data_IF_333744964990
#
_entry.id   IF_333744964990
#
_cell.length_a   1.000
_cell.length_b   1.000
_cell.length_c   1.000
_cell.angle_alpha   90.00
_cell.angle_beta   90.00
_cell.angle_gamma   90.00
#
_symmetry.space_group_name_H-M   'P 1'
#
loop_
_entity.id
_entity.type
_entity.pdbx_description
1 polymer ?
#
# COMPACT_ATOMS: atom_id res chain seq x y z
N UNK A 1 35.99 6.05 12.21
CA UNK A 1 35.06 5.99 13.39
C UNK A 1 33.96 5.60 12.61
N UNK A 2 32.81 4.46 12.58
CA UNK A 2 31.51 4.97 11.70
C UNK A 2 30.74 3.47 12.55
N UNK A 3 30.46 4.16 13.98
CA UNK A 3 30.16 2.78 15.30
C UNK A 3 28.47 2.90 15.08
N UNK A 4 28.11 4.07 14.54
CA UNK A 4 26.77 4.42 15.28
C UNK A 4 25.78 4.35 13.86
N UNK A 5 25.76 3.75 12.53
CA UNK A 5 25.08 3.60 11.67
C UNK A 5 24.27 1.98 11.50
N UNK A 6 25.32 0.91 11.75
CA UNK A 6 24.99 0.24 12.35
C UNK A 6 24.02 0.13 13.44
N UNK A 7 24.42 0.37 14.52
CA UNK A 7 23.71 0.81 15.84
C UNK A 7 22.24 1.12 15.56
N UNK A 8 22.12 2.35 14.71
CA UNK A 8 20.67 2.72 14.38
C UNK A 8 19.83 2.16 13.79
N UNK A 9 20.24 1.17 12.63
CA UNK A 9 19.79 0.20 11.85
C UNK A 9 19.15 -0.82 12.51
N UNK A 10 19.58 -1.19 13.75
CA UNK A 10 19.31 -2.09 14.65
C UNK A 10 18.50 -1.64 15.76
N UNK A 11 18.81 -0.80 15.88
CA UNK A 11 17.31 -0.42 17.23
C UNK A 11 16.14 0.11 16.11
N UNK A 12 16.03 0.65 15.19
CA UNK A 12 15.09 1.00 14.31
C UNK A 12 14.37 -0.09 13.76
N UNK A 13 15.27 -1.08 13.22
CA UNK A 13 14.09 -2.49 12.97
C UNK A 13 13.67 -3.46 14.24
N UNK A 14 13.87 -3.34 15.49
CA UNK A 14 12.97 -3.20 16.52
C UNK A 14 12.24 -2.67 16.94
N UNK A 15 11.85 -1.57 16.36
CA UNK A 15 10.89 -0.56 16.63
C UNK A 15 9.39 -1.04 15.81
N UNK A 16 9.77 -1.36 14.21
CA UNK A 16 8.42 -2.21 13.42
C UNK A 16 7.93 -3.05 13.58
N UNK A 17 6.61 -3.60 13.78
CA UNK A 17 6.14 -4.92 13.44
C UNK A 17 6.35 -5.94 12.43
N UNK A 18 6.70 -5.03 11.14
CA UNK A 18 7.21 -5.62 10.06
C UNK A 18 8.37 -5.08 9.62
N UNK A 19 9.05 -5.73 8.21
CA UNK A 19 10.05 -4.69 7.23
C UNK A 19 9.13 -3.93 6.06
N UNK A 20 7.79 -4.56 6.04
CA UNK A 20 7.10 -3.07 5.11
C UNK A 20 7.01 -2.16 5.62
N UNK A 21 7.06 -1.50 6.79
CA UNK A 21 7.15 -0.17 7.43
C UNK A 21 7.91 0.68 7.03
N UNK A 22 9.15 -0.49 6.77
CA UNK A 22 10.06 0.98 6.08
C UNK A 22 10.13 1.24 4.33
N UNK A 23 9.45 0.22 3.67
CA UNK A 23 8.31 0.42 2.94
C UNK A 23 7.80 1.64 2.50
N UNK A 24 7.05 1.72 3.52
CA UNK A 24 5.83 2.74 3.32
C UNK A 24 6.18 4.30 4.22
N UNK A 25 7.42 3.94 4.63
CA UNK A 25 8.09 5.78 5.45
C UNK A 25 9.08 6.11 4.00
N UNK A 26 9.77 5.23 3.45
CA UNK A 26 10.38 5.68 2.42
C UNK A 26 9.28 6.62 0.99
N UNK A 27 8.28 5.77 0.74
CA UNK A 27 7.23 6.02 0.27
C UNK A 27 6.28 7.69 0.43
N UNK A 28 6.20 7.46 1.76
CA UNK A 28 5.52 8.78 2.59
C UNK A 28 6.57 9.68 2.50
N UNK A 29 7.70 9.68 2.81
CA UNK A 29 8.78 10.81 2.93
C UNK A 29 9.27 11.28 0.85
N UNK A 30 9.47 10.07 0.55
CA UNK A 30 9.92 10.56 -1.42
C UNK A 30 8.39 11.40 -1.81
N UNK A 31 7.05 10.26 -1.40
CA UNK A 31 5.76 11.45 -2.42
C UNK A 31 5.53 12.65 -1.55
N UNK A 32 6.10 12.83 -0.30
CA UNK A 32 5.77 14.05 0.08
C UNK A 32 3.63 13.69 0.94
N UNK A 33 3.61 12.58 0.63
CA UNK A 33 1.97 12.12 1.15
C UNK A 33 2.15 11.66 2.94
N UNK A 34 0.87 12.86 3.19
CA UNK A 34 0.37 13.11 4.51
C UNK A 34 -0.70 11.74 4.92
N UNK A 35 0.19 10.60 6.05
CA UNK A 35 -1.37 9.86 5.90
C UNK A 35 -2.07 10.56 7.40
N UNK A 36 -3.03 10.70 7.29
CA UNK A 36 -3.75 11.56 8.38
C UNK A 36 -5.32 11.03 8.29
N UNK A 37 -6.25 11.77 9.11
CA UNK A 37 -7.58 11.22 9.28
C UNK A 37 -8.02 9.76 9.34
N UNK A 38 -8.49 9.70 8.42
CA UNK A 38 -9.02 7.84 7.88
C UNK A 38 -8.46 7.10 6.99
N UNK A 39 -7.74 6.14 7.64
CA UNK A 39 -6.73 5.38 6.52
C UNK A 39 -7.27 4.10 6.47
N UNK A 40 -7.17 3.58 5.19
CA UNK A 40 -7.46 1.82 5.01
C UNK A 40 -6.15 1.78 4.99
N UNK A 41 -5.79 0.57 5.12
CA UNK A 41 -4.62 -0.51 4.75
C UNK A 41 -4.97 -1.81 4.23
N UNK A 42 -5.09 -1.50 3.02
CA UNK A 42 -5.03 -2.69 2.16
C UNK A 42 -3.93 -4.11 1.95
N UNK A 43 -3.80 -4.87 2.56
CA UNK A 43 -3.50 -6.17 2.83
C UNK A 43 -2.25 -5.62 4.18
N UNK A 44 -3.03 -5.36 4.93
CA UNK A 44 -2.40 -5.30 6.58
C UNK A 44 -1.18 -5.94 6.93
N UNK A 45 -1.83 -7.41 7.33
CA UNK A 45 -0.85 -8.56 7.10
C UNK A 45 -0.40 -8.72 8.77
N UNK A 46 0.89 -8.28 8.70
CA UNK A 46 1.45 -8.10 10.37
C UNK A 46 1.38 -6.74 10.91
N UNK A 47 0.53 -5.48 10.50
CA UNK A 47 0.41 -4.46 10.34
C UNK A 47 1.57 -3.44 10.51
N UNK A 48 2.46 -3.35 9.40
CA UNK A 48 3.68 -2.57 9.47
C UNK A 48 3.04 -1.50 8.65
N UNK A 49 2.28 -1.01 7.65
CA UNK A 49 1.49 -0.37 7.22
C UNK A 49 0.64 1.07 8.03
N UNK A 50 -0.17 -0.25 8.87
CA UNK A 50 -0.89 0.26 10.11
C UNK A 50 -0.26 1.29 10.67
N UNK A 51 0.84 0.41 11.63
CA UNK A 51 1.91 0.98 12.61
C UNK A 51 2.55 2.30 11.88
N UNK A 52 2.84 2.66 10.48
CA UNK A 52 3.18 3.75 10.29
C UNK A 52 2.29 4.90 9.86
N UNK A 53 0.83 4.18 9.41
CA UNK A 53 -0.09 5.20 9.70
C UNK A 53 -0.60 5.96 10.79
N UNK A 54 -0.93 5.45 12.21
CA UNK A 54 -0.80 5.46 13.31
C UNK A 54 0.26 6.63 14.28
N UNK A 55 1.54 5.96 13.76
CA UNK A 55 2.98 7.01 14.03
C UNK A 55 2.86 8.25 13.53
N UNK A 56 2.42 8.70 12.15
CA UNK A 56 1.77 9.74 11.54
C UNK A 56 1.02 10.42 12.06
N UNK A 57 0.06 9.80 12.56
CA UNK A 57 -1.01 10.96 13.07
C UNK A 57 -2.48 10.65 12.61
N UNK A 58 -2.47 9.52 12.39
CA UNK A 58 -4.02 8.69 11.85
C UNK A 58 -5.51 8.63 12.64
N UNK A 59 -5.99 9.59 12.61
CA UNK A 59 -7.03 9.22 13.85
C UNK A 59 -7.58 7.71 13.85
N UNK A 60 -7.89 7.19 12.79
CA UNK A 60 -8.60 5.55 12.62
C UNK A 60 -7.57 5.03 11.29
N UNK A 61 -7.41 3.41 11.74
CA UNK A 61 -7.03 2.70 10.55
C UNK A 61 -7.56 1.30 10.20
N UNK A 62 -8.49 1.50 8.92
CA UNK A 62 -8.93 0.13 8.62
C UNK A 62 -7.72 -0.63 8.49
N UNK A 63 -7.70 -1.77 9.29
CA UNK A 63 -6.75 -2.96 8.71
C UNK A 63 -7.33 -3.67 8.17
N UNK A 64 -6.81 -3.97 6.87
CA UNK A 64 -7.73 -5.08 5.78
C UNK A 64 -6.72 -6.28 5.43
N UNK A 65 -7.22 -7.38 5.77
CA UNK A 65 -6.85 -8.82 5.39
C UNK A 65 -7.50 -9.44 4.85
N UNK A 66 -7.47 -10.66 3.82
CA UNK A 66 -7.86 -11.39 3.59
C UNK A 66 -7.07 -12.65 4.34
N UNK A 67 -6.62 -12.74 5.01
CA UNK A 67 -5.78 -14.09 6.00
C UNK A 67 -6.78 -13.20 7.27
N UNK A 68 -6.16 -14.29 8.60
CA UNK A 68 -7.13 -14.47 9.68
C UNK A 68 -6.11 -14.73 10.87
N UNK A 69 -5.92 -13.93 12.23
CA UNK A 69 -4.63 -13.70 12.81
C UNK A 69 -3.06 -13.49 12.67
N UNK A 70 -3.07 -12.69 11.78
CA UNK A 70 -1.60 -11.82 11.52
C UNK A 70 -1.77 -10.21 11.69
N UNK A 71 -2.43 -10.44 12.19
CA UNK A 71 -1.95 -8.23 12.90
C UNK A 71 -1.17 -8.70 13.97
N UNK A 72 -0.21 -8.15 14.42
CA UNK A 72 0.13 -8.02 15.68
C UNK A 72 -0.52 -7.39 16.88
N UNK A 73 -0.32 -8.07 18.14
CA UNK A 73 -1.21 -7.81 19.24
C UNK A 73 -0.96 -5.94 19.62
N UNK A 74 0.12 -5.81 19.08
CA UNK A 74 0.41 -4.28 20.30
C UNK A 74 -0.50 -3.03 18.86
N UNK A 75 -0.77 -3.61 17.40
CA UNK A 75 -1.15 -3.15 17.13
C UNK A 75 -2.88 -3.16 16.74
N UNK A 76 -3.17 -4.77 16.88
CA UNK A 76 -4.29 -4.93 16.89
C UNK A 76 -5.24 -4.48 18.02
N UNK A 77 -4.63 -4.01 19.76
CA UNK A 77 -5.12 -3.31 20.65
C UNK A 77 -5.13 -1.84 20.30
N UNK A 78 -4.52 -1.47 19.08
CA UNK A 78 -4.48 0.12 19.65
C UNK A 78 -6.30 0.66 19.33
N UNK A 79 -6.41 1.57 20.15
CA UNK A 79 -7.97 1.93 20.15
C UNK A 79 -8.78 2.52 18.87
N UNK A 80 -7.36 3.14 17.72
CA UNK A 80 -7.33 3.25 16.70
C UNK A 80 -7.23 2.37 15.22
N UNK A 81 -7.33 1.18 15.75
CA UNK A 81 -7.82 0.34 14.55
C UNK A 81 -8.99 -0.31 14.41
N UNK A 82 -9.55 -0.60 13.78
CA UNK A 82 -10.64 -1.32 13.41
C UNK A 82 -9.88 -2.37 12.13
N UNK A 83 -10.06 -3.53 12.56
CA UNK A 83 -9.36 -5.05 11.86
C UNK A 83 -10.55 -5.73 11.48
N UNK A 84 -9.81 -6.20 9.90
CA UNK A 84 -11.17 -6.57 9.02
C UNK A 84 -10.90 -7.59 8.28
N UNK A 85 -10.64 -8.77 9.08
CA UNK A 85 -9.77 -10.14 8.70
C UNK A 85 -10.77 -10.71 8.02
N UNK A 86 -10.47 -11.80 6.67
CA UNK A 86 -11.24 -12.80 6.15
C UNK A 86 -12.01 -11.91 4.81
N UNK A 87 -12.00 -10.29 5.06
CA UNK A 87 -12.07 -9.77 3.66
C UNK A 87 -11.45 -9.59 2.75
N UNK A 88 -12.15 -10.21 1.49
CA UNK A 88 -11.68 -10.24 0.09
C UNK A 88 -11.31 -8.58 -0.80
N UNK A 89 -10.49 -7.78 -0.30
CA UNK A 89 -10.30 -6.26 -0.69
C UNK A 89 -11.03 -5.71 -2.41
N UNK A 90 -11.15 -6.90 -3.25
CA UNK A 90 -12.29 -6.98 -4.28
C UNK A 90 -13.67 -6.41 -4.28
N UNK A 91 -14.40 -7.26 -2.93
CA UNK A 91 -15.60 -6.90 -2.25
C UNK A 91 -15.70 -5.96 -1.02
N UNK A 92 -14.90 -5.20 -1.51
CA UNK A 92 -14.44 -3.97 -0.38
C UNK A 92 -15.30 -3.06 -0.72
N UNK A 93 -16.43 -2.28 0.63
CA UNK A 93 -17.29 -1.29 0.24
C UNK A 93 -17.31 -0.47 1.25
N UNK A 94 -17.75 1.08 1.68
CA UNK A 94 -18.09 1.76 2.75
C UNK A 94 -18.95 0.69 3.86
N UNK A 95 -19.25 0.26 3.50
CA UNK A 95 -19.83 -0.93 4.93
C UNK A 95 -18.82 -1.54 5.86
N UNK A 96 -18.10 -1.86 5.03
CA UNK A 96 -16.63 -1.74 5.76
C UNK A 96 -15.87 -1.21 6.89
N UNK A 97 -16.08 0.17 6.27
CA UNK A 97 -15.10 1.25 6.88
C UNK A 97 -16.22 2.29 7.83
N UNK A 98 -17.36 1.45 8.09
CA UNK A 98 -18.45 2.16 9.05
C UNK A 98 -19.01 3.66 8.10
N UNK A 99 -19.84 3.11 7.30
CA UNK A 99 -20.10 3.91 5.93
C UNK A 99 -19.75 5.32 5.93
N UNK A 100 -18.29 5.05 5.98
CA UNK A 100 -17.79 6.29 5.44
C UNK A 100 -16.46 6.81 4.55
N UNK A 101 -16.24 7.16 3.61
CA UNK A 101 -15.04 6.97 3.13
C UNK A 101 -13.93 7.42 4.21
N UNK A 102 -12.58 7.08 3.24
CA UNK A 102 -11.58 7.29 3.98
C UNK A 102 -10.57 8.75 3.29
N UNK A 103 -9.64 9.17 3.79
CA UNK A 103 -8.61 10.05 3.37
C UNK A 103 -7.85 9.42 2.66
N UNK A 104 -6.92 8.41 3.36
CA UNK A 104 -5.83 7.86 2.36
C UNK A 104 -6.14 6.47 2.08
N UNK A 105 -5.91 5.71 1.07
CA UNK A 105 -5.27 4.49 1.13
C UNK A 105 -4.20 4.02 0.84
N UNK A 106 -3.78 2.93 1.77
CA UNK A 106 -2.17 2.78 1.78
C UNK A 106 -2.47 0.92 1.42
N UNK A 107 -1.64 0.52 0.68
CA UNK A 107 -1.83 -0.96 0.39
C UNK A 107 -0.62 -2.14 -0.01
N UNK A 108 -0.25 -2.95 0.45
CA UNK A 108 0.60 -3.72 -0.02
C UNK A 108 0.61 -4.78 -0.05
N UNK A 109 -0.57 -5.07 -1.30
CA UNK A 109 -1.34 -6.69 -1.80
C UNK A 109 -0.38 -7.29 -2.16
N UNK A 110 -0.79 -8.90 -2.23
CA UNK A 110 0.65 -9.84 -2.68
C UNK A 110 -0.79 -10.84 -3.46
N UNK A 111 -0.34 -11.61 -4.46
CA UNK A 111 -0.83 -12.78 -5.32
C UNK A 111 -1.91 -12.41 -6.00
N UNK A 112 -2.50 -11.33 -6.19
CA UNK A 112 -3.26 -10.46 -6.99
C UNK A 112 -3.16 -9.08 -7.41
N UNK A 113 -2.99 -8.93 -8.85
CA UNK A 113 -3.27 -7.95 -9.19
C UNK A 113 -3.71 -6.78 -8.81
N UNK A 114 -3.30 -5.41 -8.68
CA UNK A 114 -3.43 -4.22 -7.95
C UNK A 114 -4.91 -3.84 -8.77
N UNK A 115 -4.55 -3.87 -10.46
CA UNK A 115 -5.72 -3.49 -11.20
C UNK A 115 -6.93 -3.98 -11.11
N UNK A 116 -7.15 -5.49 -10.86
CA UNK A 116 -8.79 -6.00 -10.18
C UNK A 116 -8.42 -5.22 -8.82
N UNK A 117 -8.33 -4.51 -8.14
CA UNK A 117 -8.39 -3.85 -6.75
C UNK A 117 -8.57 -2.64 -6.85
N UNK A 118 -8.56 -2.12 -7.77
CA UNK A 118 -8.22 -0.32 -8.13
C UNK A 118 -9.89 0.26 -7.71
N UNK A 119 -10.94 -0.71 -8.82
CA UNK A 119 -12.06 0.10 -8.29
C UNK A 119 -12.49 0.07 -7.19
N UNK A 120 -12.52 -0.92 -6.26
CA UNK A 120 -12.76 -0.88 -4.78
C UNK A 120 -12.22 -0.19 -3.50
N UNK A 121 -10.98 -0.36 -4.19
CA UNK A 121 -10.00 0.60 -3.14
C UNK A 121 -10.10 2.08 -3.54
N UNK A 122 -10.38 2.37 -4.48
CA UNK A 122 -10.62 3.65 -5.37
C UNK A 122 -12.17 4.47 -4.76
N UNK A 123 -13.00 3.45 -4.81
CA UNK A 123 -14.43 4.00 -4.37
C UNK A 123 -14.80 4.68 -3.01
N UNK A 124 -13.80 3.63 -2.15
CA UNK A 124 -13.95 4.28 -0.59
C UNK A 124 -13.31 5.47 -0.41
N UNK A 125 -12.44 6.13 -1.39
CA UNK A 125 -11.67 7.27 -1.01
C UNK A 125 -12.42 8.30 -0.99
N UNK A 126 -12.15 9.60 -0.78
CA UNK A 126 -13.29 10.73 -0.67
C UNK A 126 -12.30 11.22 -1.88
N UNK A 127 -13.24 12.44 -2.33
CA UNK A 127 -13.10 13.47 -3.65
C UNK A 127 -11.51 13.78 -3.34
N UNK A 128 -11.42 14.13 -2.50
CA UNK A 128 -10.04 14.76 -1.65
C UNK A 128 -8.92 13.83 -1.80
N UNK A 129 -8.81 12.98 -1.35
CA UNK A 129 -8.38 11.40 -1.13
C UNK A 129 -6.60 11.11 -2.07
N UNK A 130 -6.18 10.08 -1.28
CA UNK A 130 -5.07 9.75 -2.07
C UNK A 130 -4.74 8.02 -1.90
N UNK A 131 -4.46 7.56 -2.51
CA UNK A 131 -3.95 6.44 -2.64
C UNK A 131 -2.14 6.27 -2.89
N UNK A 132 -1.64 5.45 -1.71
CA UNK A 132 -0.25 5.65 -1.85
C UNK A 132 -0.25 4.33 -2.10
N UNK A 133 0.00 3.40 -3.07
CA UNK A 133 -0.05 1.99 -3.59
C UNK A 133 1.35 1.22 -3.98
N UNK A 134 1.62 -0.14 -3.34
CA UNK A 134 2.67 -1.02 -3.73
C UNK A 134 2.41 -1.45 -5.00
N UNK A 135 3.12 -1.39 -6.35
CA UNK A 135 3.05 -2.23 -7.09
C UNK A 135 4.06 -3.58 -7.66
N UNK A 136 3.75 -4.19 -7.20
CA UNK A 136 4.90 -5.78 -7.46
C UNK A 136 4.57 -6.14 -8.92
N UNK A 137 5.02 -5.79 -9.52
CA UNK A 137 5.94 -6.33 -10.68
C UNK A 137 5.35 -7.77 -11.23
N UNK A 138 5.80 -8.65 -9.88
CA UNK A 138 5.95 -9.92 -10.31
C UNK A 138 4.33 -10.34 -9.87
N UNK A 139 3.27 -9.74 -9.56
CA UNK A 139 1.93 -10.29 -9.52
C UNK A 139 1.35 -9.25 -10.85
N UNK A 140 1.79 -8.71 -11.46
CA UNK A 140 0.78 -7.70 -12.43
C UNK A 140 1.62 -8.80 -14.04
N UNK A 141 2.74 -8.97 -14.33
CA UNK A 141 2.58 -9.73 -15.25
C UNK A 141 2.28 -10.99 -15.13
N UNK A 142 2.21 -11.59 -16.24
CA UNK A 142 1.63 -12.94 -17.17
C UNK A 142 2.56 -14.15 -16.05
N UNK A 143 2.63 -15.47 -15.80
CA UNK A 143 3.10 -16.63 -15.34
C UNK A 143 4.37 -16.63 -16.35
N UNK A 144 4.02 -16.55 -17.99
CA UNK A 144 4.90 -16.53 -19.01
C UNK A 144 6.36 -15.36 -18.73
N UNK A 145 6.27 -14.08 -18.39
CA UNK A 145 7.22 -13.35 -18.11
C UNK A 145 7.75 -13.37 -17.14
N UNK A 146 7.44 -14.56 -16.06
CA UNK A 146 8.20 -14.31 -14.61
C UNK A 146 9.43 -15.53 -14.73
N UNK A 147 10.43 -14.91 -14.36
CA UNK A 147 11.91 -15.35 -14.52
C UNK A 147 11.92 -16.12 -13.35
N UNK A 148 13.06 -17.13 -13.75
CA UNK A 148 13.06 -18.31 -12.60
C UNK A 148 13.39 -17.88 -10.79
N UNK A 149 12.79 -18.34 -10.42
CA UNK A 149 12.36 -17.97 -9.12
C UNK A 149 11.32 -16.36 -8.59
N UNK A 150 10.64 -16.56 -10.07
CA UNK A 150 9.22 -15.53 -10.03
C UNK A 150 9.98 -13.92 -9.18
N UNK A 151 11.31 -13.82 -10.22
CA UNK A 151 11.94 -12.13 -10.21
C UNK A 151 11.78 -11.80 -11.85
N UNK A 152 11.25 -10.73 -11.72
CA UNK A 152 10.86 -9.77 -13.22
C UNK A 152 12.42 -8.73 -13.01
N UNK A 153 12.83 -9.59 -13.79
CA UNK A 153 14.34 -8.85 -14.17
C UNK A 153 14.69 -7.76 -14.77
N UNK A 154 13.61 -7.99 -16.23
CA UNK A 154 13.74 -6.87 -17.66
C UNK A 154 13.45 -5.74 -16.62
N UNK A 155 14.57 -3.92 -16.70
CA UNK A 155 13.79 -2.91 -16.64
C UNK A 155 12.41 -2.21 -16.98
N UNK A 156 12.14 -3.01 -18.61
CA UNK A 156 11.02 -2.82 -19.55
C UNK A 156 10.23 -2.97 -18.94
N UNK A 157 10.00 -4.25 -18.43
CA UNK A 157 8.59 -4.95 -18.20
C UNK A 157 8.54 -4.30 -16.94
N UNK A 158 9.37 -3.83 -15.89
CA UNK A 158 9.00 -3.47 -14.54
C UNK A 158 8.14 -1.71 -14.49
N UNK A 159 8.78 -1.44 -16.02
CA UNK A 159 8.25 0.37 -16.19
C UNK A 159 6.76 -0.57 -16.67
N UNK A 160 6.84 -1.08 -17.80
CA UNK A 160 5.51 -1.53 -18.20
C UNK A 160 4.33 -1.82 -17.41
N UNK A 161 4.65 -2.50 -16.51
CA UNK A 161 3.96 -2.73 -15.23
C UNK A 161 3.12 -1.91 -14.66
N UNK A 162 4.14 -0.75 -14.69
CA UNK A 162 3.68 0.00 -13.50
C UNK A 162 2.41 1.47 -14.12
N UNK A 163 2.99 1.03 -15.74
CA UNK A 163 2.00 2.48 -16.46
C UNK A 163 0.77 1.38 -17.04
N UNK A 164 0.88 0.12 -16.81
CA UNK A 164 -0.10 -0.34 -17.38
C UNK A 164 -1.41 -0.80 -15.85
N UNK A 165 -0.79 -0.43 -14.44
CA UNK A 165 -1.71 -0.07 -13.36
C UNK A 165 -1.92 1.48 -13.37
N UNK A 166 -1.23 2.21 -13.73
CA UNK A 166 -1.28 4.21 -13.67
C UNK A 166 -2.77 4.00 -14.92
N UNK A 167 -2.57 3.28 -15.76
CA UNK A 167 -3.64 3.26 -17.34
C UNK A 167 -4.93 2.57 -16.51
N UNK A 168 -4.96 1.85 -15.78
CA UNK A 168 -6.18 1.37 -15.37
C UNK A 168 -6.50 2.17 -14.22
N UNK A 169 -5.80 3.06 -13.13
CA UNK A 169 -6.31 4.26 -12.24
C UNK A 169 -6.82 5.25 -13.03
N UNK A 170 -5.97 5.82 -14.16
CA UNK A 170 -6.66 6.80 -14.87
C UNK A 170 -8.26 6.87 -15.58
N UNK A 171 -8.77 5.08 -16.53
CA UNK A 171 -9.59 4.68 -16.36
C UNK A 171 -10.95 5.30 -15.73
N UNK A 172 -10.75 5.04 -14.63
CA UNK A 172 -10.93 4.97 -13.39
C UNK A 172 -11.03 6.55 -13.04
N UNK A 173 -10.68 7.70 -13.30
CA UNK A 173 -10.82 9.49 -13.06
C UNK A 173 -9.90 9.57 -12.21
N UNK A 174 -8.70 8.57 -11.30
CA UNK A 174 -7.68 8.69 -10.77
C UNK A 174 -5.81 8.59 -11.74
N UNK A 175 -5.71 10.15 -11.65
CA UNK A 175 -4.70 10.20 -12.03
C UNK A 175 -3.05 10.11 -11.25
N UNK A 176 -2.42 9.74 -11.67
CA UNK A 176 -1.12 9.26 -11.12
C UNK A 176 0.19 10.42 -11.16
N UNK A 177 0.04 11.40 -10.15
CA UNK A 177 0.73 12.36 -9.34
C UNK A 177 2.52 12.25 -8.97
N UNK A 178 2.66 11.51 -8.71
CA UNK A 178 3.93 10.54 -8.28
C UNK A 178 4.06 9.18 -7.93
N UNK A 179 5.45 8.48 -8.71
CA UNK A 179 5.70 7.22 -9.00
C UNK A 179 7.12 7.13 -8.00
N UNK A 180 7.85 6.00 -7.79
CA UNK A 180 9.22 5.86 -7.07
C UNK A 180 9.53 4.35 -6.45
N UNK A 181 10.63 3.98 -6.77
CA UNK A 181 11.23 2.48 -6.82
C UNK A 181 10.61 2.65 -4.79
N UNK A 182 10.70 1.07 -4.33
CA UNK A 182 10.08 0.99 -2.68
C UNK A 182 11.78 1.27 -2.47
N UNK A 183 11.80 1.66 -1.80
CA UNK A 183 13.58 1.59 -0.50
C UNK A 183 14.12 0.26 -0.45
N UNK A 184 13.08 -0.62 0.07
CA UNK A 184 13.66 -2.28 -0.13
C UNK A 184 12.71 -2.90 -1.00
N UNK A 185 13.30 -4.04 -1.21
CA UNK A 185 12.78 -4.85 -2.23
C UNK A 185 12.21 -5.94 -1.92
N UNK A 186 11.16 -6.60 -2.52
CA UNK A 186 10.46 -7.13 -2.41
C UNK A 186 10.94 -8.66 -1.72
N UNK A 187 9.84 -9.82 -1.56
CA UNK A 187 10.21 -11.23 -1.41
C UNK A 187 11.11 -11.67 -2.70
N UNK A 188 12.30 -12.66 -2.68
CA UNK A 188 13.18 -13.15 -3.47
C UNK A 188 13.88 -11.99 -4.38
N UNK A 189 13.96 -10.71 -3.99
CA UNK A 189 14.38 -9.84 -4.37
C UNK A 189 13.87 -8.78 -5.45
N UNK A 190 12.62 -9.15 -5.86
CA UNK A 190 11.98 -7.91 -6.18
C UNK A 190 12.29 -6.88 -6.41
N UNK A 191 12.59 -6.19 -7.58
CA UNK A 191 12.04 -4.69 -7.33
C UNK A 191 10.88 -3.90 -7.27
N UNK A 192 10.05 -3.00 -6.24
CA UNK A 192 8.50 -2.81 -6.49
C UNK A 192 9.09 -1.36 -6.61
N UNK A 193 7.65 -1.09 -6.82
CA UNK A 193 7.55 0.88 -7.16
C UNK A 193 6.01 0.92 -6.45
N UNK A 194 5.83 2.21 -5.77
CA UNK A 194 5.52 2.92 -5.40
C UNK A 194 4.64 3.87 -6.24
N UNK A 195 3.06 3.83 -6.26
CA UNK A 195 2.34 5.20 -7.17
C UNK A 195 1.03 6.01 -6.06
N UNK A 196 1.45 7.13 -6.16
CA UNK A 196 0.26 7.90 -5.87
C UNK A 196 -0.43 8.34 -6.58
N UNK A 197 -2.01 8.28 -6.08
CA UNK A 197 -3.24 8.18 -7.03
C UNK A 197 -3.47 9.39 -6.50
N UNK A 198 -4.43 10.30 -6.89
CA UNK A 198 -5.37 11.91 -6.78
C UNK A 198 -6.42 11.44 -7.90
N UNK A 199 -7.48 11.82 -7.56
CA UNK A 199 -8.85 11.90 -8.65
C UNK A 199 -8.28 13.29 -9.35
N UNK A 200 -8.67 13.20 -10.82
CA UNK A 200 -8.54 13.93 -12.12
C UNK A 200 -9.42 15.34 -11.79
N UNK A 201 -9.22 16.17 -11.36
CA UNK A 201 -9.75 17.46 -10.76
C UNK A 201 -10.59 17.61 -12.29
N UNK A 202 -12.17 17.30 -12.54
CA UNK A 202 -13.07 17.18 -13.31
C UNK A 202 -13.75 16.23 -13.35
N UNK A 203 -13.60 14.48 -13.06
CA UNK A 203 -13.68 13.75 -13.26
C UNK A 203 -15.20 13.37 -12.42
N UNK A 204 -16.06 13.48 -12.66
CA UNK A 204 -17.47 13.70 -12.03
C UNK A 204 -17.27 12.31 -11.45
N UNK A 205 -17.68 12.40 -9.58
CA UNK A 205 -18.36 11.63 -8.67
C UNK A 205 -19.78 12.32 -9.26
N UNK A 206 -20.71 11.36 -9.38
CA UNK A 206 -22.67 11.93 -9.43
C UNK A 206 -22.76 12.07 -7.79
#
# INVERSE_FOLDING_TARGET
MNVNAATEISADAEKWVSRAAHKLLGAVVDSGTRLHGRVLDAGASTGGFTQVALEHGSELVYAVDVGHHQLAEPIRSDPRVRVREGLNLRDLSLTDLDDQPVDVVVGDVSFISLKLLLPSLLKVLRPCGVALLLVKPQFEVGREALGAGGVVRDPRLREETVNAVVEAADALGWGCDWRGPSRLPGAGGNQEFFIRLCAIRGAYYP
#
